data_IF_375222545559
#
_entry.id   IF_375222545559
#
_cell.length_a   1.000
_cell.length_b   1.000
_cell.length_c   1.000
_cell.angle_alpha   90.00
_cell.angle_beta   90.00
_cell.angle_gamma   90.00
#
_symmetry.space_group_name_H-M   'P 1'
#
loop_
_entity.id
_entity.type
_entity.pdbx_description
1 polymer ?
#
# COMPACT_ATOMS: atom_id res chain seq x y z
N UNK A 1 13.90 -14.02 -1.25
CA UNK A 1 13.17 -12.87 -2.18
C UNK A 1 14.41 -12.20 -3.22
N UNK A 2 13.70 -11.81 -4.34
CA UNK A 2 14.97 -11.28 -4.92
C UNK A 2 13.65 -9.82 -5.30
N UNK A 3 13.74 -8.86 -5.02
CA UNK A 3 13.15 -7.36 -5.04
C UNK A 3 13.46 -6.50 -6.14
N UNK A 4 12.39 -6.79 -7.08
CA UNK A 4 12.19 -6.25 -8.30
C UNK A 4 11.77 -5.29 -8.57
N UNK A 5 11.47 -4.17 -7.71
CA UNK A 5 11.73 -2.80 -7.67
C UNK A 5 10.92 -2.60 -6.45
N UNK A 6 9.99 -1.32 -5.72
CA UNK A 6 9.60 -1.15 -4.16
C UNK A 6 8.40 -0.55 -3.98
N UNK A 7 8.23 -0.41 -2.68
CA UNK A 7 6.62 -0.71 -2.21
C UNK A 7 7.02 1.12 -2.11
N UNK A 8 5.93 2.56 -1.69
CA UNK A 8 5.72 3.99 -2.01
C UNK A 8 5.27 4.06 -0.34
N UNK A 9 5.49 5.36 -0.16
CA UNK A 9 5.35 5.83 1.00
C UNK A 9 4.28 7.12 1.12
N UNK A 10 3.09 7.29 1.28
CA UNK A 10 2.58 8.98 1.16
C UNK A 10 3.84 9.92 1.59
N UNK A 11 3.53 11.18 0.72
CA UNK A 11 4.41 11.96 0.72
C UNK A 11 5.88 12.30 0.33
N UNK A 12 6.34 10.75 -0.35
CA UNK A 12 7.91 10.42 -0.69
C UNK A 12 7.21 10.05 -2.64
N UNK A 13 8.39 10.48 -2.83
CA UNK A 13 8.06 10.51 -4.66
C UNK A 13 8.43 8.64 -4.68
N UNK A 14 7.35 8.03 -5.59
CA UNK A 14 7.04 7.04 -6.37
C UNK A 14 8.57 6.21 -6.57
N UNK A 15 9.17 4.86 -6.30
CA UNK A 15 10.00 4.05 -6.43
C UNK A 15 9.64 3.54 -7.68
N UNK A 16 10.46 3.55 -8.39
CA UNK A 16 11.10 2.66 -9.29
C UNK A 16 12.69 1.98 -9.43
N UNK A 17 12.38 0.84 -10.31
CA UNK A 17 13.85 0.43 -10.27
C UNK A 17 14.18 -0.37 -11.95
N UNK A 18 15.68 0.19 -12.50
CA UNK A 18 15.73 -0.58 -13.66
C UNK A 18 15.27 -1.70 -13.97
N UNK A 19 14.50 -2.13 -15.05
CA UNK A 19 14.52 -3.13 -15.55
C UNK A 19 16.27 -4.13 -16.21
N UNK A 20 16.65 -3.47 -16.36
CA UNK A 20 17.85 -4.54 -17.04
C UNK A 20 18.47 -4.99 -15.79
N UNK A 21 18.53 -4.07 -14.37
CA UNK A 21 18.77 -4.56 -13.78
C UNK A 21 18.77 -5.44 -12.25
N UNK A 22 17.83 -5.96 -13.02
CA UNK A 22 16.16 -6.58 -12.22
C UNK A 22 16.77 -8.19 -13.34
N UNK A 23 16.85 -7.75 -14.60
CA UNK A 23 17.40 -9.17 -15.46
C UNK A 23 18.45 -9.40 -15.50
N UNK A 24 19.63 -9.08 -14.83
CA UNK A 24 20.96 -8.88 -14.93
C UNK A 24 21.01 -10.11 -13.90
N UNK A 25 20.49 -9.86 -12.42
CA UNK A 25 20.93 -10.14 -11.08
C UNK A 25 19.85 -11.47 -11.45
N UNK A 26 18.74 -11.81 -12.53
CA UNK A 26 18.05 -13.06 -12.62
C UNK A 26 18.90 -14.18 -13.36
N UNK A 27 19.51 -13.64 -14.19
CA UNK A 27 20.25 -13.89 -15.21
C UNK A 27 21.78 -15.03 -14.49
N UNK A 28 22.21 -13.83 -13.71
CA UNK A 28 23.46 -14.51 -12.79
C UNK A 28 22.49 -15.66 -11.82
N UNK A 29 21.65 -15.66 -11.05
CA UNK A 29 21.13 -16.98 -10.42
C UNK A 29 20.70 -17.57 -11.10
N UNK A 30 19.90 -17.48 -11.97
CA UNK A 30 19.56 -18.91 -13.54
C UNK A 30 21.02 -19.62 -14.19
N UNK A 31 22.14 -18.84 -14.54
CA UNK A 31 23.31 -19.33 -14.71
C UNK A 31 24.43 -20.28 -14.02
N UNK A 32 23.76 -20.46 -12.73
CA UNK A 32 24.25 -20.75 -11.33
C UNK A 32 23.20 -21.86 -11.10
N UNK A 33 22.22 -22.28 -11.68
CA UNK A 33 21.16 -22.96 -11.19
C UNK A 33 20.64 -22.17 -9.91
N UNK A 34 20.62 -21.35 -9.32
CA UNK A 34 20.10 -20.97 -8.22
C UNK A 34 18.69 -20.38 -8.22
N UNK A 35 17.95 -21.09 -7.48
CA UNK A 35 16.18 -21.09 -7.43
C UNK A 35 16.07 -19.47 -6.63
N UNK A 36 15.07 -18.63 -7.24
CA UNK A 36 14.72 -17.51 -6.83
C UNK A 36 13.52 -16.79 -6.81
N UNK A 37 12.78 -16.75 -5.83
CA UNK A 37 11.16 -16.19 -5.85
C UNK A 37 11.46 -14.84 -6.20
N UNK A 38 10.53 -14.00 -7.27
CA UNK A 38 10.57 -12.68 -7.61
C UNK A 38 9.38 -11.76 -6.86
N UNK A 39 9.86 -10.78 -5.89
CA UNK A 39 9.04 -9.73 -5.16
C UNK A 39 9.18 -8.63 -5.57
N UNK A 40 8.45 -8.21 -5.93
CA UNK A 40 7.08 -8.69 -6.14
C UNK A 40 7.06 -8.85 -8.10
N UNK A 41 6.50 -10.18 -8.48
CA UNK A 41 6.05 -10.04 -9.97
C UNK A 41 4.96 -9.70 -10.33
N UNK A 42 4.08 -9.77 -9.32
CA UNK A 42 2.29 -8.49 -9.57
C UNK A 42 2.39 -8.08 -8.22
N UNK A 43 2.23 -6.73 -8.11
CA UNK A 43 2.14 -6.84 -6.63
C UNK A 43 0.33 -6.21 -5.84
N UNK A 44 -0.48 -5.56 -6.93
CA UNK A 44 -1.67 -5.52 -6.78
C UNK A 44 -1.94 -4.06 -6.26
N UNK A 45 -2.90 -4.03 -5.34
CA UNK A 45 -3.25 -3.06 -4.77
C UNK A 45 -4.09 -3.76 -2.99
N UNK A 46 -3.00 -2.54 -2.25
CA UNK A 46 -3.89 -2.66 -1.26
C UNK A 46 -5.15 -2.22 -0.57
N UNK A 47 -6.19 -3.03 -0.62
CA UNK A 47 -7.57 -2.67 -0.35
C UNK A 47 -7.74 -1.84 0.90
N UNK A 48 -8.66 -0.95 1.42
CA UNK A 48 -9.30 -0.92 2.43
C UNK A 48 -8.25 -0.71 3.60
N UNK A 49 -8.41 -0.77 4.86
CA UNK A 49 -7.72 -0.94 5.82
C UNK A 49 -6.22 -1.97 5.90
N UNK A 50 -6.27 -2.50 4.92
CA UNK A 50 -5.15 -3.14 4.92
C UNK A 50 -3.45 -3.05 4.49
N UNK A 51 -3.23 -1.37 4.49
CA UNK A 51 -2.19 -0.80 4.47
C UNK A 51 -1.46 -1.37 6.05
N UNK A 52 0.30 -1.34 5.25
CA UNK A 52 1.30 -1.20 6.39
C UNK A 52 1.52 -0.16 6.56
N UNK A 53 2.42 0.29 7.65
CA UNK A 53 3.48 1.05 7.32
C UNK A 53 5.02 0.71 8.61
N UNK A 54 6.18 1.65 7.97
CA UNK A 54 7.09 1.46 8.27
C UNK A 54 7.85 2.23 9.68
N UNK A 55 8.84 1.57 10.69
CA UNK A 55 8.88 2.40 12.08
C UNK A 55 10.61 1.87 11.83
N UNK A 56 11.58 2.95 12.69
CA UNK A 56 11.56 4.00 13.16
C UNK A 56 12.21 4.88 11.95
N UNK A 57 11.18 6.07 11.54
CA UNK A 57 9.63 6.91 11.81
C UNK A 57 9.11 6.45 11.46
N UNK A 58 7.39 6.46 11.75
CA UNK A 58 6.22 6.22 11.12
C UNK A 58 5.94 6.43 9.70
N UNK A 59 6.02 5.99 8.73
CA UNK A 59 5.71 6.05 7.80
C UNK A 59 4.57 5.11 7.03
N UNK A 60 2.91 5.90 6.52
CA UNK A 60 2.34 4.90 5.91
C UNK A 60 2.56 4.91 4.53
N UNK A 61 2.58 3.22 4.28
CA UNK A 61 2.83 2.76 2.56
C UNK A 61 1.35 3.36 1.93
N UNK A 62 1.85 4.05 0.92
CA UNK A 62 0.04 3.75 -0.23
C UNK A 62 -0.24 2.44 -0.40
N UNK A 63 -2.12 2.77 -1.16
CA UNK A 63 -2.95 1.76 -1.29
C UNK A 63 -2.29 1.34 -2.33
N UNK A 64 -1.80 1.83 -3.30
CA UNK A 64 -1.15 0.79 -4.54
C UNK A 64 0.40 0.19 -3.77
N UNK A 65 -0.57 -0.85 -4.45
CA UNK A 65 1.06 -2.01 -4.38
C UNK A 65 2.19 -2.52 -5.77
N UNK A 66 1.60 -1.55 -6.78
CA UNK A 66 2.05 -1.49 -8.23
C UNK A 66 3.53 -2.47 -7.92
N UNK A 67 4.29 -1.40 -6.96
CA UNK A 67 5.81 -2.28 -6.70
C UNK A 67 6.89 -2.01 -7.66
N UNK A 68 6.21 -1.19 -8.93
CA UNK A 68 6.99 -1.13 -9.93
C UNK A 68 7.38 -2.71 -10.47
N UNK A 69 6.29 -3.45 -10.35
CA UNK A 69 6.70 -4.57 -10.46
C UNK A 69 6.56 -4.98 -12.30
N UNK A 70 6.92 -6.18 -12.32
CA UNK A 70 6.54 -6.49 -14.35
C UNK A 70 5.19 -6.96 -14.44
N UNK A 71 4.30 -6.87 -13.48
CA UNK A 71 3.08 -6.97 -13.89
C UNK A 71 2.20 -5.76 -13.05
N UNK A 72 2.33 -4.68 -13.86
CA UNK A 72 1.08 -3.25 -12.91
C UNK A 72 0.31 -3.51 -12.03
N UNK A 73 -0.21 -2.69 -10.90
CA UNK A 73 -1.26 -2.75 -10.22
C UNK A 73 -2.14 -3.41 -10.74
N UNK A 74 -3.12 -3.13 -12.22
CA UNK A 74 -3.79 -2.82 -13.09
C UNK A 74 -4.22 -4.66 -13.60
N UNK A 75 -2.72 -5.32 -13.38
CA UNK A 75 -1.99 -6.88 -13.94
C UNK A 75 -1.92 -6.15 -15.59
N UNK A 76 -1.18 -5.43 -15.92
CA UNK A 76 -1.01 -5.35 -17.30
C UNK A 76 0.72 -5.26 -17.64
N UNK A 77 1.31 -5.83 -18.91
CA UNK A 77 2.95 -5.97 -18.67
C UNK A 77 3.21 -4.60 -18.80
N UNK A 78 4.63 -4.81 -18.74
CA UNK A 78 5.14 -3.60 -18.35
C UNK A 78 6.39 -3.66 -19.49
N UNK A 79 7.73 -2.99 -19.57
CA UNK A 79 8.48 -3.36 -20.21
C UNK A 79 9.75 -4.39 -19.33
N UNK A 80 9.15 -3.87 -17.92
CA UNK A 80 10.59 -5.77 -16.99
C UNK A 80 9.73 -6.64 -17.19
N UNK A 81 8.06 -6.97 -18.01
CA UNK A 81 7.82 -8.12 -17.95
C UNK A 81 8.15 -8.19 -19.22
N UNK A 82 8.28 -7.77 -20.49
CA UNK A 82 8.98 -8.49 -21.53
C UNK A 82 10.09 -8.88 -21.17
N UNK A 83 11.23 -8.07 -20.88
CA UNK A 83 12.67 -8.21 -20.65
C UNK A 83 12.85 -9.58 -19.80
N UNK A 84 11.88 -9.41 -18.78
CA UNK A 84 12.13 -11.11 -18.17
C UNK A 84 11.31 -12.05 -18.74
N UNK A 85 10.57 -11.88 -19.53
CA UNK A 85 10.02 -13.10 -20.11
C UNK A 85 10.88 -13.42 -21.39
N UNK A 86 11.81 -12.26 -21.98
CA UNK A 86 12.89 -12.44 -22.83
C UNK A 86 14.04 -13.33 -22.32
N UNK A 87 13.95 -13.10 -20.99
CA UNK A 87 15.32 -13.74 -20.23
C UNK A 87 14.94 -15.49 -20.13
N UNK A 88 13.80 -15.53 -19.42
CA UNK A 88 13.23 -16.79 -18.79
C UNK A 88 12.94 -17.66 -20.18
N UNK A 89 12.77 -17.15 -21.59
CA UNK A 89 12.79 -18.38 -22.47
C UNK A 89 14.17 -18.70 -22.86
N UNK A 90 15.04 -18.39 -22.57
CA UNK A 90 16.60 -19.09 -22.75
C UNK A 90 16.70 -20.15 -21.37
N UNK A 91 15.89 -20.33 -20.67
CA UNK A 91 16.15 -21.73 -19.41
C UNK A 91 14.70 -22.55 -19.77
N UNK A 92 14.71 -22.64 -20.72
CA UNK A 92 12.92 -23.81 -20.59
C UNK A 92 14.04 -24.81 -21.34
N UNK A 93 13.71 -26.24 -21.14
CA UNK A 93 13.45 -27.84 -21.53
C UNK A 93 13.53 -27.31 -23.07
N UNK A 94 14.36 -28.04 -23.64
CA UNK A 94 14.97 -28.19 -25.47
C UNK A 94 13.06 -28.66 -25.66
N UNK A 95 12.51 -27.71 -26.96
CA UNK A 95 11.34 -27.65 -27.53
C UNK A 95 10.34 -27.12 -26.27
N UNK A 96 10.59 -26.79 -25.83
CA UNK A 96 9.19 -26.10 -25.17
C UNK A 96 9.08 -24.33 -25.59
N UNK A 97 8.02 -24.11 -24.92
CA UNK A 97 8.06 -22.36 -25.22
C UNK A 97 6.96 -21.85 -24.28
N UNK A 98 7.06 -20.49 -24.10
CA UNK A 98 6.53 -19.74 -23.26
C UNK A 98 4.89 -19.58 -23.56
N UNK A 99 3.97 -19.82 -22.98
CA UNK A 99 2.51 -19.90 -22.56
C UNK A 99 2.10 -18.07 -23.36
N UNK A 100 1.22 -17.66 -24.18
CA UNK A 100 0.80 -16.48 -25.12
C UNK A 100 0.64 -15.71 -24.09
N UNK A 101 0.91 -14.16 -24.16
CA UNK A 101 0.26 -13.21 -22.82
C UNK A 101 -0.77 -13.17 -23.14
N UNK A 102 -1.56 -12.66 -21.83
CA UNK A 102 -3.12 -13.05 -21.96
C UNK A 102 -3.04 -10.96 -22.54
N UNK A 103 -4.41 -10.53 -23.07
CA UNK A 103 -4.51 -9.37 -23.41
C UNK A 103 -5.15 -8.73 -22.07
N UNK A 104 -4.67 -7.20 -21.93
CA UNK A 104 -4.69 -6.57 -21.41
C UNK A 104 -6.43 -6.16 -21.07
N UNK A 105 -7.23 -5.66 -19.77
CA UNK A 105 -8.20 -5.86 -19.57
C UNK A 105 -8.36 -4.36 -19.98
N UNK A 106 -9.60 -3.98 -20.28
CA UNK A 106 -10.28 -2.40 -21.19
C UNK A 106 -10.24 -1.91 -19.70
N UNK A 107 -10.11 -0.44 -20.02
CA UNK A 107 -10.25 0.89 -19.66
C UNK A 107 -11.56 1.76 -19.50
N UNK A 108 -12.70 2.13 -18.79
CA UNK A 108 -13.50 3.32 -19.43
C UNK A 108 -12.87 4.40 -18.81
N UNK A 109 -13.89 5.45 -19.30
CA UNK A 109 -13.78 6.49 -18.33
C UNK A 109 -14.91 7.24 -18.11
N UNK A 110 -15.04 7.44 -16.69
CA UNK A 110 -16.53 7.55 -16.31
C UNK A 110 -16.34 9.15 -15.97
N UNK A 111 -17.38 9.62 -16.45
CA UNK A 111 -17.39 10.87 -16.52
C UNK A 111 -18.08 11.77 -14.84
N UNK A 112 -17.37 13.27 -14.97
CA UNK A 112 -18.03 13.89 -13.46
C UNK A 112 -18.91 13.35 -13.26
N UNK A 113 -18.65 12.98 -11.63
CA UNK A 113 -19.46 12.54 -10.51
C UNK A 113 -20.20 13.55 -9.68
N UNK A 114 -20.56 14.13 -9.39
CA UNK A 114 -21.43 15.14 -8.59
C UNK A 114 -22.12 14.57 -7.50
N UNK A 115 -21.38 14.62 -6.24
CA UNK A 115 -22.06 14.48 -4.75
C UNK A 115 -23.06 15.59 -4.00
N UNK A 116 -24.54 14.95 -4.22
CA UNK A 116 -25.09 15.95 -3.68
C UNK A 116 -25.76 15.68 -2.31
N UNK A 117 -25.05 14.47 -1.57
CA UNK A 117 -25.79 14.08 0.06
C UNK A 117 -24.57 14.39 0.63
N UNK A 118 -24.49 14.76 1.92
CA UNK A 118 -23.90 14.68 2.45
C UNK A 118 -24.01 14.35 4.13
N UNK A 119 -23.48 13.64 4.89
CA UNK A 119 -23.49 13.21 6.45
C UNK A 119 -22.29 13.80 6.93
N UNK A 120 -22.63 14.97 7.91
CA UNK A 120 -21.70 15.22 9.05
C UNK A 120 -21.37 14.00 9.88
N UNK A 121 -20.29 13.45 9.89
CA UNK A 121 -19.67 12.53 11.09
C UNK A 121 -20.14 12.80 12.28
N UNK A 122 -19.86 14.13 12.68
CA UNK A 122 -20.30 14.52 14.18
C UNK A 122 -21.95 14.49 14.55
N UNK A 123 -22.75 14.62 13.53
CA UNK A 123 -24.32 14.65 13.60
C UNK A 123 -24.37 13.16 13.55
N UNK A 124 -23.65 12.28 13.49
CA UNK A 124 -23.70 10.36 12.75
C UNK A 124 -22.89 9.70 14.01
N UNK A 125 -22.80 10.07 15.20
CA UNK A 125 -21.99 9.66 15.90
C UNK A 125 -22.63 8.45 16.65
N UNK A 126 -22.16 7.20 17.02
CA UNK A 126 -22.59 6.23 17.64
C UNK A 126 -22.89 6.35 19.02
N UNK A 127 -23.46 5.48 19.66
CA UNK A 127 -23.50 5.23 21.32
C UNK A 127 -22.32 6.33 21.64
N UNK A 128 -21.90 6.16 22.50
CA UNK A 128 -20.23 6.74 22.95
C UNK A 128 -20.31 5.31 24.68
N UNK A 129 -18.80 5.66 24.52
CA UNK A 129 -18.17 4.48 25.53
C UNK A 129 -18.27 5.60 26.46
N UNK A 130 -18.11 5.58 27.86
CA UNK A 130 -17.72 5.83 28.92
C UNK A 130 -16.06 5.59 29.23
N UNK A 131 -15.03 6.33 29.38
CA UNK A 131 -14.02 5.82 30.21
C UNK A 131 -13.44 7.18 31.49
N UNK A 132 -12.80 6.64 32.20
CA UNK A 132 -12.07 7.85 32.81
C UNK A 132 -10.80 8.25 32.51
N UNK A 133 -9.83 6.96 32.25
CA UNK A 133 -8.67 7.31 31.33
C UNK A 133 -8.33 6.99 30.01
N UNK A 134 -7.57 7.57 28.96
CA UNK A 134 -7.34 7.66 28.13
C UNK A 134 -6.91 5.95 27.59
N UNK A 135 -7.71 5.29 26.95
CA UNK A 135 -7.08 4.07 26.42
C UNK A 135 -7.18 3.58 24.83
N UNK A 136 -6.57 3.25 24.17
CA UNK A 136 -6.26 3.50 22.97
C UNK A 136 -7.60 2.42 22.42
N UNK A 137 -7.72 2.24 20.76
CA UNK A 137 -8.73 2.00 20.04
C UNK A 137 -8.93 0.91 20.31
N UNK A 138 -8.06 -0.48 20.68
CA UNK A 138 -8.36 -2.07 20.84
C UNK A 138 -9.00 -2.15 22.44
N UNK A 139 -8.83 -1.32 23.18
CA UNK A 139 -9.23 -1.42 24.58
C UNK A 139 -10.76 -1.45 24.32
N UNK A 140 -11.27 -0.76 23.23
CA UNK A 140 -12.93 -0.53 22.85
C UNK A 140 -13.18 -1.18 22.36
N UNK A 141 -12.39 -2.68 21.66
CA UNK A 141 -12.44 -3.91 20.69
C UNK A 141 -13.16 -2.96 19.30
N UNK A 142 -12.29 -2.22 19.13
CA UNK A 142 -11.77 -1.60 18.00
C UNK A 142 -10.59 -1.63 16.95
N UNK A 143 -10.89 -2.75 15.74
CA UNK A 143 -9.51 -3.14 15.28
C UNK A 143 -8.59 -1.66 14.55
N UNK A 144 -9.50 -1.54 13.41
CA UNK A 144 -9.29 -0.09 12.44
C UNK A 144 -10.44 0.53 12.76
N UNK A 145 -10.39 1.99 11.95
CA UNK A 145 -10.89 3.00 11.53
C UNK A 145 -10.17 4.25 12.09
N UNK A 146 -11.49 4.97 12.55
CA UNK A 146 -10.82 6.00 13.27
C UNK A 146 -11.59 6.29 15.28
N UNK A 147 -11.41 6.81 15.74
CA UNK A 147 -11.77 7.05 17.17
C UNK A 147 -11.77 8.11 17.88
N UNK A 148 -13.23 8.77 18.31
CA UNK A 148 -13.41 10.30 18.76
C UNK A 148 -13.00 10.26 19.99
N UNK A 149 -11.67 10.61 20.57
CA UNK A 149 -12.27 11.06 21.97
C UNK A 149 -12.71 12.08 22.70
N UNK A 150 -13.76 12.45 23.64
CA UNK A 150 -14.61 13.88 23.93
C UNK A 150 -14.67 14.38 25.21
N UNK A 151 -14.26 15.14 25.48
CA UNK A 151 -14.51 15.18 26.95
C UNK A 151 -14.96 17.32 26.93
N UNK A 152 -15.05 17.24 28.35
CA UNK A 152 -15.83 18.74 28.48
C UNK A 152 -14.15 19.46 29.57
N UNK A 153 -13.73 20.53 29.23
CA UNK A 153 -13.06 20.84 30.01
C UNK A 153 -13.82 21.69 31.04
N UNK A 154 -12.47 21.60 32.52
CA UNK A 154 -13.22 22.76 33.02
C UNK A 154 -13.66 24.11 32.70
N UNK A 155 -14.41 25.27 33.22
CA UNK A 155 -14.56 26.61 33.05
C UNK A 155 -12.91 27.14 32.89
N UNK A 156 -12.57 26.97 34.21
CA UNK A 156 -11.29 27.72 34.32
C UNK A 156 -10.04 27.15 33.67
N UNK A 157 -10.32 27.15 31.85
CA UNK A 157 -9.10 26.78 31.46
C UNK A 157 -8.52 28.17 30.85
N UNK A 158 -7.24 28.41 31.48
CA UNK A 158 -6.45 29.92 31.29
C UNK A 158 -6.00 29.97 29.90
N UNK A 159 -6.26 31.60 29.17
CA UNK A 159 -6.11 31.47 27.94
C UNK A 159 -4.38 30.99 27.69
N UNK A 160 -3.92 30.53 26.58
CA UNK A 160 -2.63 29.93 26.08
C UNK A 160 -2.43 28.92 27.01
N UNK A 161 -3.22 28.41 27.74
CA UNK A 161 -3.01 26.52 28.06
C UNK A 161 -2.79 26.07 26.68
N UNK A 162 -1.86 25.19 26.68
CA UNK A 162 -1.44 24.14 26.12
C UNK A 162 -1.93 22.90 25.94
N UNK A 163 -2.45 22.24 24.87
CA UNK A 163 -3.42 20.80 24.81
C UNK A 163 -2.19 19.60 24.62
N UNK A 164 -1.94 18.89 25.10
CA UNK A 164 -0.68 18.01 25.12
C UNK A 164 -1.08 16.58 24.87
N UNK A 165 -1.04 15.87 23.21
CA UNK A 165 -1.54 14.78 23.49
C UNK A 165 -0.38 13.47 23.12
N UNK A 166 -0.67 12.39 24.42
CA UNK A 166 0.67 11.67 24.24
C UNK A 166 0.49 9.94 23.96
N UNK A 167 0.45 9.14 22.95
CA UNK A 167 1.21 9.45 21.63
C UNK A 167 -0.54 9.71 20.83
N UNK A 168 0.08 10.53 19.35
CA UNK A 168 -0.82 10.28 18.48
C UNK A 168 -0.82 9.50 17.60
N UNK A 169 -1.64 8.61 17.17
CA UNK A 169 -1.32 7.52 17.09
C UNK A 169 -2.63 7.37 15.91
N UNK A 170 -2.41 7.32 14.21
CA UNK A 170 -1.89 8.05 13.96
C UNK A 170 -1.77 9.53 13.27
N UNK A 171 -2.96 10.34 13.27
CA UNK A 171 -3.27 11.67 12.26
C UNK A 171 -4.41 11.89 13.37
N UNK A 172 -4.41 13.04 13.61
CA UNK A 172 -5.96 13.73 14.33
C UNK A 172 -5.33 15.31 14.13
#
# INVERSE_FOLDING_TARGET
>A
EFWSGWFDHWGRKHETRPAKDMVQGIKDMLDRNISFSLYMTHGGTTFGHWGGANNPAYSAMCSSYDYDAPISEAGWTTEKFFLLRDLLKNYLPAGESLPEVPAALPVIEIPEIHFNKVAPLFSNLPEAKQTVDIQPMEQFNQGWGTILYRTTLPEATPAGTVLKITEVHDWA
#
